data_IF_628145961686
#
_entry.id   IF_628145961686
#
_cell.length_a   1.000
_cell.length_b   1.000
_cell.length_c   1.000
_cell.angle_alpha   90.00
_cell.angle_beta   90.00
_cell.angle_gamma   90.00
#
_symmetry.space_group_name_H-M   'P 1'
#
loop_
_entity.id
_entity.type
_entity.pdbx_description
1 polymer ?
#
# COMPACT_ATOMS: atom_id res chain seq x y z
N UNK A 1 35.96 3.16 -6.53
CA UNK A 1 34.62 2.47 -6.57
C UNK A 1 34.18 1.87 -5.70
N UNK A 2 33.10 1.76 -5.07
CA UNK A 2 32.76 1.23 -4.37
C UNK A 2 31.42 0.55 -5.09
N UNK A 3 31.92 -0.95 -5.09
CA UNK A 3 31.07 -2.10 -5.54
C UNK A 3 29.74 -1.91 -4.38
N UNK A 4 29.67 -1.28 -3.44
CA UNK A 4 28.75 -1.35 -2.65
C UNK A 4 27.14 -0.89 -2.70
N UNK A 5 27.14 -0.18 -3.93
CA UNK A 5 25.87 0.64 -4.56
C UNK A 5 24.94 -0.05 -5.45
N UNK A 6 25.41 -1.67 -5.65
CA UNK A 6 24.50 -2.34 -6.85
C UNK A 6 23.98 -3.86 -6.04
N UNK A 7 24.38 -3.85 -5.08
CA UNK A 7 23.69 -5.49 -4.78
C UNK A 7 21.89 -4.08 -3.95
N UNK A 8 20.84 -4.79 -4.50
CA UNK A 8 19.79 -4.44 -3.90
C UNK A 8 20.09 -5.04 -2.85
N UNK A 9 19.63 -3.92 -1.66
CA UNK A 9 19.42 -4.52 -0.31
C UNK A 9 18.50 -5.31 -0.11
N UNK A 10 18.46 -6.66 -0.27
CA UNK A 10 16.99 -7.73 -0.10
C UNK A 10 16.27 -6.93 0.96
N UNK A 11 16.72 -6.88 1.89
CA UNK A 11 15.92 -6.12 3.06
C UNK A 11 15.19 -4.49 2.84
N UNK A 12 15.63 -3.61 2.46
CA UNK A 12 15.33 -2.82 1.70
C UNK A 12 13.87 -3.33 0.24
N UNK A 13 14.04 -4.40 -0.29
CA UNK A 13 12.86 -5.02 -0.74
C UNK A 13 12.00 -5.20 -0.39
N UNK A 14 12.32 -6.32 1.02
CA UNK A 14 11.03 -6.28 2.09
C UNK A 14 10.15 -5.21 2.13
N UNK A 15 10.97 -4.37 3.06
CA UNK A 15 10.94 -2.94 3.92
C UNK A 15 9.41 -2.64 2.27
N UNK A 16 10.26 -2.05 1.05
CA UNK A 16 9.61 -1.23 0.60
C UNK A 16 8.04 -2.18 -0.31
N UNK A 17 8.09 -3.57 -0.06
CA UNK A 17 6.77 -4.10 -0.05
C UNK A 17 5.91 -4.09 1.11
N UNK A 18 6.52 -3.59 2.06
CA UNK A 18 5.61 -3.39 3.34
C UNK A 18 4.78 -2.12 3.33
N UNK A 19 5.83 -1.11 2.96
CA UNK A 19 5.24 -0.12 2.73
C UNK A 19 4.09 0.63 1.76
N UNK A 20 4.31 -0.14 0.43
CA UNK A 20 3.22 -0.54 -0.61
C UNK A 20 2.00 -1.10 -0.14
N UNK A 21 1.96 -2.33 1.14
CA UNK A 21 1.08 -3.02 1.10
C UNK A 21 0.07 -2.26 2.34
N UNK A 22 0.66 -1.51 3.18
CA UNK A 22 -0.07 -0.42 3.94
C UNK A 22 -0.33 0.46 3.53
N UNK A 23 0.05 1.11 2.32
CA UNK A 23 -0.54 2.18 1.69
C UNK A 23 -2.06 1.92 1.11
N UNK A 24 -2.01 0.56 0.30
CA UNK A 24 -2.86 -0.04 -0.04
C UNK A 24 -3.81 -0.01 0.74
N UNK A 25 -3.46 -0.86 2.06
CA UNK A 25 -4.63 -1.23 3.35
C UNK A 25 -5.28 0.02 3.47
N UNK A 26 -4.62 0.97 4.13
CA UNK A 26 -4.91 2.52 4.48
C UNK A 26 -6.23 2.99 3.38
N UNK A 27 -5.94 3.11 2.51
CA UNK A 27 -6.78 3.56 1.21
C UNK A 27 -8.52 2.51 1.47
N UNK A 28 -8.44 1.39 1.61
CA UNK A 28 -9.37 0.52 1.71
C UNK A 28 -9.91 0.68 3.15
N UNK A 29 -9.09 0.31 3.99
CA UNK A 29 -9.55 1.26 5.25
C UNK A 29 -10.70 2.54 5.50
N UNK A 30 -10.07 3.60 4.77
CA UNK A 30 -10.71 4.67 4.83
C UNK A 30 -12.03 4.42 4.06
N UNK A 31 -11.73 3.95 2.73
CA UNK A 31 -13.16 3.39 2.01
C UNK A 31 -14.29 2.93 3.16
N UNK A 32 -13.33 1.82 3.80
CA UNK A 32 -14.58 1.46 4.40
C UNK A 32 -15.27 2.36 5.74
N UNK A 33 -14.67 2.85 5.95
CA UNK A 33 -14.57 4.65 7.18
C UNK A 33 -16.15 5.77 6.05
N UNK A 34 -15.88 5.77 4.67
CA UNK A 34 -16.56 6.58 4.35
C UNK A 34 -17.61 6.27 3.94
N UNK A 35 -18.00 4.54 3.32
CA UNK A 35 -18.78 4.22 2.95
C UNK A 35 -19.45 3.55 4.01
N UNK A 36 -19.65 3.56 5.21
CA UNK A 36 -20.42 2.78 6.20
C UNK A 36 -22.14 3.08 6.28
N UNK A 37 -22.52 4.32 5.59
CA UNK A 37 -24.18 4.77 5.73
C UNK A 37 -24.25 4.12 3.99
N UNK A 38 -23.75 3.65 2.89
CA UNK A 38 -24.08 3.45 1.79
C UNK A 38 -24.95 1.94 2.28
N UNK A 39 -26.06 1.94 1.08
CA UNK A 39 -27.08 0.88 1.41
C UNK A 39 -26.25 -0.23 0.55
N UNK A 40 -25.99 -1.35 1.23
CA UNK A 40 -25.43 -2.73 0.75
C UNK A 40 -23.77 -2.72 0.25
N UNK A 41 -23.37 -1.20 1.02
CA UNK A 41 -21.87 -1.79 1.70
C UNK A 41 -21.35 -3.28 2.08
N UNK A 42 -20.21 -3.09 1.49
CA UNK A 42 -19.42 -4.69 2.02
C UNK A 42 -18.55 -4.02 2.30
N UNK A 43 -17.72 -4.10 3.40
CA UNK A 43 -16.60 -3.78 3.86
C UNK A 43 -15.11 -4.98 3.97
N UNK A 44 -13.82 -4.68 2.96
CA UNK A 44 -12.91 -5.07 2.76
C UNK A 44 -11.92 -4.63 3.34
N UNK A 45 -10.79 -5.92 3.64
CA UNK A 45 -9.38 -5.34 4.12
C UNK A 45 -8.52 -6.17 2.86
N UNK A 46 -7.17 -5.76 2.94
CA UNK A 46 -6.24 -6.97 2.29
C UNK A 46 -5.77 -8.07 2.97
N UNK A 47 -5.46 -9.14 2.44
CA UNK A 47 -5.18 -10.46 2.82
C UNK A 47 -4.20 -10.44 3.89
N UNK A 48 -3.64 -9.61 4.97
CA UNK A 48 -2.66 -9.41 5.81
C UNK A 48 -1.66 -10.15 6.32
N UNK A 49 -3.03 -11.81 6.47
CA UNK A 49 -1.60 -12.90 6.91
C UNK A 49 -1.60 -13.27 5.74
N UNK A 50 -1.83 -13.68 4.63
CA UNK A 50 -1.30 -13.98 3.20
C UNK A 50 0.06 -13.24 3.21
N UNK A 51 -0.10 -12.17 2.97
CA UNK A 51 1.03 -10.95 2.73
C UNK A 51 2.35 -11.28 3.81
N UNK A 52 2.01 -11.78 5.30
CA UNK A 52 2.96 -12.12 5.99
C UNK A 52 3.42 -13.25 5.76
N UNK A 53 2.88 -14.17 5.35
CA UNK A 53 3.01 -15.46 5.22
C UNK A 53 4.30 -15.41 3.83
N UNK A 54 3.68 -15.20 2.76
CA UNK A 54 4.63 -14.67 1.55
C UNK A 54 6.05 -14.11 2.21
N UNK A 55 5.94 -13.25 3.36
CA UNK A 55 7.19 -12.32 3.49
C UNK A 55 7.93 -13.00 4.08
N UNK A 56 7.42 -13.88 5.12
CA UNK A 56 8.16 -14.94 5.67
C UNK A 56 8.76 -15.95 5.25
N UNK A 57 8.11 -16.06 3.93
CA UNK A 57 8.63 -17.52 2.90
C UNK A 57 9.91 -17.22 1.97
N UNK A 58 9.58 -15.58 1.90
CA UNK A 58 11.05 -14.85 1.00
C UNK A 58 11.84 -14.85 1.69
N UNK A 59 11.97 -14.15 3.07
CA UNK A 59 12.75 -14.44 4.32
C UNK A 59 13.72 -15.46 4.46
N UNK A 60 12.66 -16.55 4.42
CA UNK A 60 13.25 -17.84 4.99
C UNK A 60 13.96 -18.38 3.87
N UNK A 61 13.82 -18.28 2.50
CA UNK A 61 14.11 -18.66 1.38
C UNK A 61 15.90 -17.66 1.08
N UNK A 62 15.38 -17.03 1.34
CA UNK A 62 16.56 -15.73 1.53
C UNK A 62 17.88 -15.99 2.57
N UNK A 63 17.63 -16.38 3.44
CA UNK A 63 18.49 -17.06 4.48
C UNK A 63 19.26 -18.69 4.55
N UNK A 64 18.37 -19.57 3.98
CA UNK A 64 18.47 -20.53 3.04
C UNK A 64 19.47 -20.15 1.44
N UNK A 65 19.26 -19.82 0.90
CA UNK A 65 19.86 -19.77 -1.12
C UNK A 65 20.62 -18.59 -1.06
N UNK A 66 20.35 -17.03 -0.35
CA UNK A 66 20.84 -16.37 -0.55
C UNK A 66 19.98 -15.02 -1.34
N UNK A 67 19.11 -15.71 -2.50
CA UNK A 67 17.69 -15.23 -2.92
C UNK A 67 16.49 -14.78 -2.59
N UNK A 68 16.02 -13.69 -2.43
CA UNK A 68 15.04 -13.04 -2.25
C UNK A 68 13.62 -13.40 -3.24
N UNK A 69 12.84 -14.19 -3.38
CA UNK A 69 12.11 -14.50 -4.04
C UNK A 69 10.90 -14.37 -3.15
N UNK A 70 9.68 -13.86 -3.97
CA UNK A 70 8.33 -13.55 -3.88
C UNK A 70 7.67 -14.35 -4.42
N UNK A 71 6.68 -15.14 -4.22
CA UNK A 71 5.67 -16.11 -4.91
C UNK A 71 4.25 -15.09 -4.79
N UNK A 72 3.79 -15.16 -5.70
CA UNK A 72 2.40 -15.15 -6.13
C UNK A 72 1.55 -16.28 -5.38
N UNK A 73 0.22 -15.78 -5.26
CA UNK A 73 -0.59 -16.23 -4.09
C UNK A 73 -2.15 -16.17 -5.23
N UNK A 74 -3.07 -16.48 -4.80
CA UNK A 74 -4.63 -16.06 -4.99
C UNK A 74 -4.97 -15.19 -5.42
N UNK A 75 -4.18 -14.02 -4.21
CA UNK A 75 -4.80 -12.80 -3.93
C UNK A 75 -3.48 -11.68 -4.56
N UNK A 76 -2.51 -11.95 -4.18
CA UNK A 76 -1.35 -11.32 -4.36
C UNK A 76 -0.75 -11.45 -5.45
N UNK A 77 -0.21 -10.87 -6.26
CA UNK A 77 0.63 -10.73 -7.50
C UNK A 77 1.95 -9.92 -7.59
N UNK A 78 2.90 -10.30 -7.87
CA UNK A 78 4.49 -9.52 -7.91
C UNK A 78 4.63 -9.67 -9.27
N UNK A 79 5.30 -8.17 -9.68
CA UNK A 79 5.67 -7.79 -10.94
C UNK A 79 6.81 -7.61 -10.82
N UNK A 80 7.25 -7.68 -12.15
CA UNK A 80 8.65 -6.23 -12.23
C UNK A 80 8.92 -4.48 -11.43
N UNK A 81 9.70 -4.25 -11.44
CA UNK A 81 10.54 -3.42 -10.59
C UNK A 81 9.60 -2.94 -9.27
N UNK A 82 9.82 -3.77 -8.69
CA UNK A 82 8.88 -3.92 -7.25
C UNK A 82 7.52 -3.45 -7.34
N UNK A 83 6.50 -4.05 -8.49
CA UNK A 83 5.16 -3.65 -8.81
C UNK A 83 4.67 -4.48 -7.59
N UNK A 84 3.34 -4.50 -7.18
CA UNK A 84 2.66 -5.06 -6.71
C UNK A 84 0.88 -5.09 -6.49
N UNK A 85 0.21 -6.09 -7.16
CA UNK A 85 -0.98 -5.91 -7.36
C UNK A 85 -1.47 -7.10 -5.98
N UNK A 86 -2.70 -6.38 -5.20
CA UNK A 86 -3.21 -7.20 -4.29
C UNK A 86 -4.69 -6.81 -4.86
N UNK A 87 -5.61 -8.26 -4.22
CA UNK A 87 -7.01 -7.86 -4.28
C UNK A 87 -7.56 -7.97 -2.70
N UNK A 88 -7.99 -6.89 -2.73
CA UNK A 88 -8.84 -6.63 -1.42
C UNK A 88 -10.10 -8.10 -1.15
N UNK A 89 -10.20 -8.50 -0.20
CA UNK A 89 -11.05 -9.83 0.56
C UNK A 89 -12.34 -9.12 1.23
N UNK A 90 -13.48 -10.00 1.05
CA UNK A 90 -14.17 -9.03 2.15
C UNK A 90 -14.14 -9.64 3.70
N UNK A 91 -14.53 -8.52 4.40
CA UNK A 91 -13.86 -8.33 6.10
C UNK A 91 -15.26 -9.21 6.70
N UNK A 92 -15.45 -10.86 6.85
CA UNK A 92 -16.56 -11.60 7.72
C UNK A 92 -16.27 -10.42 9.06
N UNK A 93 -15.42 -10.31 10.19
CA UNK A 93 -15.85 -9.53 11.08
C UNK A 93 -16.44 -8.11 11.04
N UNK A 94 -15.88 -7.14 10.15
CA UNK A 94 -16.64 -6.30 10.11
C UNK A 94 -17.48 -5.96 9.09
N UNK A 95 -17.81 -7.17 8.74
CA UNK A 95 -19.08 -7.16 8.30
C UNK A 95 -20.14 -7.95 9.01
N UNK A 96 -20.20 -8.61 9.99
CA UNK A 96 -20.53 -9.01 10.79
C UNK A 96 -21.10 -7.45 12.14
N UNK A 97 -20.13 -7.33 12.49
CA UNK A 97 -20.16 -6.07 13.59
C UNK A 97 -21.04 -4.55 12.90
N UNK A 98 -21.16 -4.50 11.52
CA UNK A 98 -21.25 -3.57 10.50
C UNK A 98 -23.42 -3.67 10.70
N UNK A 99 -24.11 -4.75 10.97
CA UNK A 99 -25.07 -4.97 11.26
C UNK A 99 -25.47 -5.06 12.62
N UNK A 100 -24.45 -5.39 13.94
CA UNK A 100 -24.93 -5.80 14.96
C UNK A 100 -24.98 -4.42 15.51
N UNK A 101 -23.74 -4.18 15.59
CA UNK A 101 -22.75 -3.08 16.51
C UNK A 101 -21.65 -1.67 15.63
N UNK A 102 -22.79 -0.67 15.15
CA UNK A 102 -21.80 0.47 14.75
C UNK A 102 -20.67 0.50 15.13
N UNK A 103 -20.64 0.95 16.48
CA UNK A 103 -19.62 1.86 17.46
C UNK A 103 -18.52 0.74 17.25
N UNK A 104 -18.61 -0.39 17.53
CA UNK A 104 -17.80 -1.60 17.74
C UNK A 104 -17.06 -1.66 16.39
N UNK A 105 -17.49 -1.66 14.90
CA UNK A 105 -16.95 -1.63 13.75
C UNK A 105 -16.66 -0.71 13.72
N UNK A 106 -16.71 0.65 13.80
CA UNK A 106 -16.08 1.92 13.21
C UNK A 106 -14.70 2.31 14.56
N UNK A 107 -14.78 1.67 16.02
CA UNK A 107 -13.52 0.97 16.36
C UNK A 107 -12.57 0.30 16.19
N UNK A 108 -12.98 -0.81 15.41
CA UNK A 108 -12.50 -1.90 14.42
C UNK A 108 -11.29 -1.58 13.40
N UNK A 109 -12.17 -0.54 12.88
CA UNK A 109 -11.50 0.42 11.53
C UNK A 109 -10.58 1.29 12.02
N UNK A 110 -10.61 2.02 13.20
CA UNK A 110 -9.93 2.37 13.94
C UNK A 110 -8.38 2.26 13.93
N UNK A 111 -8.86 0.74 15.03
CA UNK A 111 -7.74 0.22 15.61
C UNK A 111 -6.74 -0.36 14.29
N UNK A 112 -7.65 -0.80 13.44
CA UNK A 112 -6.79 -1.02 11.85
C UNK A 112 -6.09 -0.03 10.85
N UNK A 113 -6.61 1.26 11.21
CA UNK A 113 -5.63 2.45 10.57
C UNK A 113 -4.44 2.56 11.46
N UNK A 114 -4.85 2.77 12.76
CA UNK A 114 -3.50 2.85 13.81
C UNK A 114 -2.37 1.74 13.97
N UNK A 115 -3.02 0.87 13.56
CA UNK A 115 -2.15 -0.43 13.54
C UNK A 115 -1.22 -0.25 11.65
N UNK A 116 -1.80 -0.24 10.87
CA UNK A 116 -1.24 -0.13 9.60
C UNK A 116 -0.45 1.03 9.82
N UNK A 117 -1.11 1.91 10.39
CA UNK A 117 0.38 3.59 10.40
C UNK A 117 1.42 2.94 11.24
N UNK A 118 0.84 2.34 12.35
CA UNK A 118 2.77 2.26 12.67
C UNK A 118 3.64 1.30 12.42
N UNK A 119 3.23 0.38 11.73
CA UNK A 119 4.05 -0.35 10.54
C UNK A 119 4.24 0.14 9.38
N UNK A 120 3.44 1.00 9.01
CA UNK A 120 3.93 1.81 7.54
C UNK A 120 5.83 2.45 8.95
N UNK A 121 5.24 3.53 9.61
CA UNK A 121 6.23 4.23 10.43
C UNK A 121 7.47 3.23 10.37
N UNK A 122 7.28 1.99 11.03
CA UNK A 122 8.75 0.77 11.47
C UNK A 122 9.25 1.18 10.15
N UNK A 123 8.33 0.43 8.80
CA UNK A 123 9.27 0.16 8.23
C UNK A 123 10.23 1.27 7.20
N UNK A 124 9.66 2.76 7.46
CA UNK A 124 9.84 3.40 6.68
C UNK A 124 10.73 3.94 7.40
N UNK A 125 11.11 4.37 9.11
CA UNK A 125 12.48 4.55 9.84
C UNK A 125 13.64 3.30 9.45
N UNK A 126 13.32 1.81 9.41
CA UNK A 126 13.71 0.80 8.91
C UNK A 126 14.44 1.14 7.36
N UNK A 127 13.63 1.45 6.64
CA UNK A 127 14.66 1.82 5.15
C UNK A 127 15.34 2.67 5.88
N UNK A 128 15.14 3.89 5.95
CA UNK A 128 15.89 5.37 6.45
C UNK A 128 16.89 5.06 6.40
N UNK A 129 17.06 3.61 7.94
CA UNK A 129 18.43 3.33 8.75
C UNK A 129 19.42 2.34 7.41
N UNK A 130 18.68 2.15 6.80
CA UNK A 130 19.35 1.04 5.86
C UNK A 130 19.71 1.89 4.90
N UNK A 131 19.26 2.67 4.21
CA UNK A 131 20.02 3.86 3.34
C UNK A 131 20.95 4.52 3.66
N UNK A 132 22.02 4.35 4.93
CA UNK A 132 22.34 5.18 5.13
C UNK A 132 21.99 7.01 4.99
N UNK A 133 21.59 7.60 6.33
CA UNK A 133 20.90 8.93 6.02
C UNK A 133 21.35 9.29 4.94
N UNK A 134 20.45 9.55 3.59
CA UNK A 134 20.48 11.31 2.80
C UNK A 134 19.96 11.92 3.34
N UNK A 135 20.74 13.18 3.73
CA UNK A 135 20.60 13.91 4.51
C UNK A 135 19.55 14.76 3.25
N UNK A 136 17.95 14.77 3.43
CA UNK A 136 17.45 15.86 2.25
C UNK A 136 15.81 15.24 1.84
N UNK A 137 15.63 13.93 2.07
CA UNK A 137 14.19 13.78 1.86
C UNK A 137 13.29 13.78 3.18
N UNK A 138 12.82 15.13 3.04
CA UNK A 138 11.68 15.54 4.13
C UNK A 138 10.54 14.87 3.29
N UNK A 139 9.02 14.49 4.45
CA UNK A 139 7.46 13.99 3.90
C UNK A 139 7.19 14.49 2.23
N UNK A 140 7.52 15.08 1.38
CA UNK A 140 6.85 15.50 1.03
C UNK A 140 7.29 14.73 -0.43
N UNK A 141 8.21 14.08 -0.57
CA UNK A 141 8.80 13.79 -2.31
C UNK A 141 8.17 12.64 -2.55
N UNK A 142 7.52 11.62 -1.51
CA UNK A 142 7.27 10.23 -2.06
C UNK A 142 5.73 10.51 -2.96
N UNK A 143 4.95 11.86 -2.72
CA UNK A 143 3.57 11.80 -3.31
C UNK A 143 3.40 12.58 -4.67
N UNK A 144 4.89 12.70 -4.97
CA UNK A 144 4.75 13.19 -6.60
C UNK A 144 4.88 12.36 -7.70
N UNK A 145 4.92 11.26 -7.79
CA UNK A 145 4.62 10.04 -8.61
C UNK A 145 3.67 9.47 -9.51
N UNK A 146 1.95 9.81 -8.74
CA UNK A 146 1.26 9.71 -9.30
C UNK A 146 0.05 10.31 -9.52
N UNK A 147 0.43 11.92 -9.87
CA UNK A 147 -0.14 12.50 -11.00
C UNK A 147 0.32 13.16 -12.37
N UNK A 148 0.21 12.10 -12.70
CA UNK A 148 0.42 12.74 -14.54
C UNK A 148 -0.20 12.03 -15.25
N UNK A 149 -1.63 13.38 -15.71
CA UNK A 149 -1.97 13.35 -17.08
C UNK A 149 -3.30 13.24 -17.09
N UNK A 150 -3.76 14.71 -16.55
CA UNK A 150 -5.17 15.04 -17.86
C UNK A 150 -5.13 16.35 -18.35
N UNK A 151 -4.43 16.45 -19.42
CA UNK A 151 -4.40 17.62 -19.96
C UNK A 151 -5.81 17.53 -20.39
N UNK A 152 -6.74 17.87 -20.73
CA UNK A 152 -7.85 18.45 -21.47
C UNK A 152 -7.61 19.45 -22.40
N UNK A 153 -7.01 19.81 -23.08
CA UNK A 153 -7.11 20.32 -24.35
C UNK A 153 -8.59 21.03 -24.46
N UNK A 154 -8.75 22.39 -24.10
CA UNK A 154 -10.41 22.51 -24.06
C UNK A 154 -9.75 24.40 -25.26
N UNK A 155 -10.02 23.46 -26.42
CA UNK A 155 -10.01 24.43 -27.60
C UNK A 155 -11.73 25.13 -28.00
N UNK A 156 -11.65 26.15 -27.59
CA UNK A 156 -13.07 27.42 -27.59
C UNK A 156 -12.59 27.54 -29.31
N UNK A 157 -13.51 27.63 -30.20
CA UNK A 157 -13.81 28.14 -31.64
C UNK A 157 -14.49 29.52 -30.84
N UNK A 158 -13.53 30.57 -31.34
CA UNK A 158 -14.00 32.12 -31.38
C UNK A 158 -14.97 32.13 -32.54
N UNK A 159 -16.11 32.69 -32.13
CA UNK A 159 -17.06 32.96 -33.54
C UNK A 159 -17.08 34.24 -33.73
N UNK A 160 -16.43 34.99 -34.90
CA UNK A 160 -17.25 36.15 -34.88
C UNK A 160 -18.63 35.76 -35.99
N UNK A 161 -19.28 37.15 -34.97
CA UNK A 161 -20.55 36.95 -35.91
C UNK A 161 -20.89 38.64 -36.50
N UNK A 162 -20.67 38.46 -37.96
CA UNK A 162 -21.03 39.81 -38.49
C UNK A 162 -22.38 39.93 -38.98
N UNK A 163 -22.98 40.97 -38.72
CA UNK A 163 -24.26 41.43 -39.20
C UNK A 163 -25.18 40.97 -39.25
#
# INVERSE_FOLDING_TARGET
MDARLLIPDNVSEVLVKIIRFTELRRRILHQNLHHVDQPGFTPRDLPVREFAEVLSEAVAEHLRSHRLLFRDTATITFGPNNTMQIQPVADSRARSLLRTDRDEYMELQVNKLLENSLNRKIAQELLRHQCGVCPGMTDGDINETVAGDNSSTDSSPHLDAAE
#
